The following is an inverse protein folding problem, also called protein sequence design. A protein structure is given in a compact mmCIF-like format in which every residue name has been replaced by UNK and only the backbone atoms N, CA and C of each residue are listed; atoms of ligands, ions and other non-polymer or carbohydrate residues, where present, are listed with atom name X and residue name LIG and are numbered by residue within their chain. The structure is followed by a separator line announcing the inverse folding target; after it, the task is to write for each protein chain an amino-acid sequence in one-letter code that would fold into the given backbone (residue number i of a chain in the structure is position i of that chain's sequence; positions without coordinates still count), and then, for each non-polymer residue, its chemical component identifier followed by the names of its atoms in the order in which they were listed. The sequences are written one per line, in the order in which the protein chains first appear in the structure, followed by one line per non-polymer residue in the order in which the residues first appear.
data_IF_340262657884
#
_entry.id   IF_340262657884
#
_cell.length_a   1.000
_cell.length_b   1.000
_cell.length_c   1.000
_cell.angle_alpha   90.00
_cell.angle_beta   90.00
_cell.angle_gamma   90.00
#
_symmetry.space_group_name_H-M   'P 1'
#
loop_
_entity.id
_entity.type
_entity.pdbx_description
1 polymer ?
#
# COMPACT_ATOMS: atom_id res chain seq x y z
N UNK A 1 -50.75 4.56 14.28
CA UNK A 1 -49.61 3.78 14.30
C UNK A 1 -50.03 2.71 15.83
N UNK A 2 -50.03 1.59 15.13
CA UNK A 2 -49.72 0.61 16.27
C UNK A 2 -48.59 0.75 16.79
N UNK A 3 -48.34 -0.55 18.02
CA UNK A 3 -47.36 -0.52 18.41
C UNK A 3 -46.73 -1.23 17.25
N UNK A 4 -47.00 -2.54 16.75
CA UNK A 4 -46.73 -3.66 15.66
C UNK A 4 -45.84 -2.97 14.42
N UNK A 5 -46.36 -1.93 14.04
CA UNK A 5 -46.06 -1.06 13.06
C UNK A 5 -44.97 -0.55 13.22
N UNK A 6 -44.95 0.01 14.73
CA UNK A 6 -43.41 0.84 14.97
C UNK A 6 -42.37 -0.31 15.24
N UNK A 7 -42.62 -1.22 15.87
CA UNK A 7 -41.60 -2.19 16.18
C UNK A 7 -41.05 -2.76 14.38
N UNK A 8 -41.96 -2.76 13.82
CA UNK A 8 -41.12 -3.66 12.35
C UNK A 8 -40.79 -2.06 12.49
N UNK A 9 -41.09 -0.99 12.12
CA UNK A 9 -39.90 0.09 11.23
C UNK A 9 -38.52 0.61 12.10
N UNK A 10 -38.91 0.28 13.38
CA UNK A 10 -37.61 -0.39 14.02
C UNK A 10 -36.95 -1.02 13.62
N UNK A 11 -37.15 -2.40 13.53
CA UNK A 11 -36.50 -3.37 13.46
C UNK A 11 -35.91 -3.04 11.76
N UNK A 12 -36.54 -2.97 10.98
CA UNK A 12 -36.14 -2.73 9.26
C UNK A 12 -35.11 -1.33 9.30
N UNK A 13 -34.87 -0.38 10.19
CA UNK A 13 -33.98 0.92 10.33
C UNK A 13 -32.90 0.00 11.13
N UNK A 14 -32.58 -0.93 12.03
CA UNK A 14 -31.75 -1.27 12.48
C UNK A 14 -31.00 -2.32 11.55
N UNK A 15 -31.97 -2.99 10.54
CA UNK A 15 -30.99 -3.83 9.53
C UNK A 15 -30.62 -3.18 8.79
N UNK A 16 -31.05 -2.09 8.17
CA UNK A 16 -30.37 -1.08 7.27
C UNK A 16 -29.17 -0.44 7.61
N UNK A 17 -29.35 0.04 9.09
CA UNK A 17 -27.88 0.41 9.87
C UNK A 17 -26.81 -0.49 9.84
N UNK A 18 -27.37 -1.33 10.21
CA UNK A 18 -26.35 -2.84 10.16
C UNK A 18 -25.73 -3.11 8.87
N UNK A 19 -26.49 -3.11 8.13
CA UNK A 19 -25.90 -3.54 6.35
C UNK A 19 -25.01 -2.64 6.28
N UNK A 20 -24.88 -0.81 6.18
CA UNK A 20 -24.26 -0.14 5.92
C UNK A 20 -23.09 -0.21 6.60
N UNK A 21 -23.10 -0.03 8.00
CA UNK A 21 -21.80 -0.31 8.89
C UNK A 21 -21.09 -1.25 8.31
N UNK A 22 -21.68 -3.01 8.03
CA UNK A 22 -20.63 -3.68 7.33
C UNK A 22 -20.27 -3.44 5.79
N UNK A 23 -20.84 -2.85 5.28
CA UNK A 23 -20.86 -2.79 3.77
C UNK A 23 -19.33 -1.75 3.51
N UNK A 24 -19.84 -0.66 4.83
CA UNK A 24 -18.88 0.46 4.92
C UNK A 24 -17.20 0.35 5.16
N UNK A 25 -17.33 -0.88 5.83
CA UNK A 25 -16.04 -1.46 6.55
C UNK A 25 -15.16 -1.88 5.72
N UNK A 26 -16.09 -2.82 4.72
CA UNK A 26 -14.83 -3.61 3.54
C UNK A 26 -14.30 -2.61 2.77
N UNK A 27 -15.46 -1.45 2.35
CA UNK A 27 -15.32 -0.51 1.41
C UNK A 27 -13.80 0.16 1.91
N UNK A 28 -14.24 0.74 3.47
CA UNK A 28 -12.68 1.11 3.62
C UNK A 28 -11.44 0.72 4.03
N UNK A 29 -11.94 -0.68 4.03
CA UNK A 29 -10.12 -1.08 4.09
C UNK A 29 -9.52 -1.39 2.52
N UNK A 30 -10.19 -1.73 1.62
CA UNK A 30 -10.20 -1.40 -0.14
C UNK A 30 -9.42 -0.32 -0.32
N UNK A 31 -10.19 1.08 0.35
CA UNK A 31 -10.11 2.30 -0.03
C UNK A 31 -8.46 2.27 0.63
N UNK A 32 -8.36 2.07 1.83
CA UNK A 32 -7.29 2.07 2.26
C UNK A 32 -5.72 1.83 1.69
N UNK A 33 -5.81 0.28 1.26
CA UNK A 33 -5.09 -0.49 0.43
C UNK A 33 -4.68 0.13 -0.93
N UNK A 34 -5.68 0.15 -1.77
CA UNK A 34 -5.57 1.23 -2.78
C UNK A 34 -4.83 2.46 -2.59
N UNK A 35 -5.16 2.72 -1.72
CA UNK A 35 -4.09 4.36 -1.15
C UNK A 35 -2.99 4.35 -1.22
N UNK A 36 -2.66 3.27 -0.08
CA UNK A 36 -1.40 2.71 0.27
C UNK A 36 -0.62 2.52 -1.21
N UNK A 37 -1.40 1.62 -2.00
CA UNK A 37 -0.77 0.90 -3.15
C UNK A 37 -0.55 2.40 -3.97
N UNK A 38 -1.08 3.11 -4.77
CA UNK A 38 -0.87 4.08 -5.44
C UNK A 38 0.33 5.60 -4.66
N UNK A 39 0.00 5.29 -2.93
CA UNK A 39 1.52 5.93 -2.46
C UNK A 39 2.90 5.77 -2.37
N UNK A 40 2.63 4.43 -2.24
CA UNK A 40 3.42 3.56 -2.89
C UNK A 40 4.83 3.77 -3.87
N UNK A 41 3.71 3.58 -4.88
CA UNK A 41 3.70 4.07 -6.78
C UNK A 41 4.65 5.53 -6.79
N UNK A 42 3.87 6.24 -5.81
CA UNK A 42 4.49 7.87 -6.10
C UNK A 42 5.46 7.87 -5.55
N UNK A 43 5.69 7.42 -4.32
CA UNK A 43 7.15 6.87 -3.57
C UNK A 43 8.16 6.99 -4.48
N UNK A 44 8.20 5.63 -5.18
CA UNK A 44 9.25 4.56 -5.74
C UNK A 44 9.37 5.82 -7.26
N UNK A 45 8.08 6.06 -7.85
CA UNK A 45 8.53 6.86 -9.35
C UNK A 45 9.82 8.37 -8.35
N UNK A 46 9.25 8.25 -7.31
CA UNK A 46 9.89 9.80 -6.87
C UNK A 46 11.36 9.58 -6.15
N UNK A 47 11.64 8.70 -5.79
CA UNK A 47 12.90 7.99 -5.72
C UNK A 47 13.92 7.74 -6.59
N UNK A 48 12.88 7.14 -7.91
CA UNK A 48 13.55 6.41 -9.20
C UNK A 48 13.80 8.15 -9.95
N UNK A 49 13.22 9.46 -9.50
CA UNK A 49 13.19 10.93 -10.38
C UNK A 49 14.66 11.17 -10.07
N UNK A 50 14.64 11.22 -8.21
CA UNK A 50 16.10 11.95 -7.61
C UNK A 50 17.23 11.24 -8.09
N UNK A 51 16.89 10.01 -7.98
CA UNK A 51 18.07 8.96 -8.85
C UNK A 51 18.64 9.72 -10.01
N UNK A 52 17.62 9.78 -10.63
CA UNK A 52 17.83 10.41 -12.35
C UNK A 52 18.50 11.32 -12.52
N UNK A 53 17.85 12.77 -11.73
CA UNK A 53 18.02 13.86 -11.17
C UNK A 53 19.50 14.42 -11.13
N UNK A 54 19.63 13.58 -9.75
CA UNK A 54 21.58 14.45 -9.19
C UNK A 54 22.46 12.95 -9.82
N UNK A 55 21.94 12.05 -10.74
CA UNK A 55 23.39 10.83 -11.20
C UNK A 55 23.11 10.22 -10.28
N UNK A 56 23.27 9.96 -9.30
CA UNK A 56 23.10 8.68 -8.04
C UNK A 56 22.23 8.33 -7.66
N UNK A 57 23.05 7.18 -7.49
CA UNK A 57 22.17 6.24 -6.85
C UNK A 57 21.50 5.99 -5.59
N UNK A 58 20.42 5.69 -5.58
CA UNK A 58 19.37 5.93 -4.55
C UNK A 58 18.64 4.54 -4.02
N UNK A 59 19.06 4.26 -2.46
CA UNK A 59 18.88 2.77 -2.12
C UNK A 59 17.88 3.21 -1.35
N UNK A 60 16.37 1.59 -1.99
CA UNK A 60 15.62 2.30 -0.68
C UNK A 60 15.54 0.52 0.23
N UNK A 61 14.93 0.48 1.49
CA UNK A 61 15.28 -0.56 2.91
C UNK A 61 13.89 -0.41 3.24
N UNK A 62 13.30 -1.85 3.19
CA UNK A 62 11.92 -1.61 3.75
C UNK A 62 12.87 -2.75 5.31
N UNK A 63 12.26 -2.32 6.53
CA UNK A 63 12.31 -2.65 7.38
C UNK A 63 11.25 -3.49 8.13
N UNK A 64 10.79 -4.79 8.10
CA UNK A 64 9.34 -5.57 7.92
C UNK A 64 9.24 -5.33 9.96
N UNK A 65 10.33 -4.80 10.49
CA UNK A 65 9.91 -5.40 12.09
C UNK A 65 9.59 -3.48 12.28
N UNK A 66 9.49 -2.43 11.93
CA UNK A 66 9.16 -1.20 12.12
C UNK A 66 7.93 -0.58 10.95
N UNK A 67 7.77 -1.62 9.91
CA UNK A 67 6.82 -1.14 8.60
C UNK A 67 6.97 -0.21 7.80
N UNK A 68 8.65 0.15 7.45
CA UNK A 68 9.05 1.75 7.46
C UNK A 68 10.03 1.21 6.40
N UNK A 69 9.68 1.80 5.25
CA UNK A 69 10.83 1.91 3.73
C UNK A 69 11.57 3.49 3.73
N UNK A 70 12.79 3.01 4.21
CA UNK A 70 13.92 4.06 4.19
C UNK A 70 14.61 4.35 3.01
N UNK A 71 14.85 5.78 2.46
CA UNK A 71 15.45 5.48 1.66
C UNK A 71 16.90 6.93 1.87
N UNK A 72 18.12 6.60 1.23
CA UNK A 72 19.33 7.29 1.07
C UNK A 72 19.08 8.60 0.91
N UNK A 73 18.09 9.12 0.49
CA UNK A 73 17.55 10.53 0.45
C UNK A 73 17.47 11.35 1.68
N UNK A 74 16.71 10.84 2.84
CA UNK A 74 16.55 11.02 4.10
C UNK A 74 14.79 10.47 3.86
N UNK A 75 14.17 9.83 2.90
CA UNK A 75 12.76 10.02 2.57
C UNK A 75 12.16 8.98 3.15
N UNK A 76 11.15 8.94 4.17
CA UNK A 76 10.43 7.58 4.63
C UNK A 76 9.41 7.42 4.19
N UNK A 77 8.67 6.11 4.33
CA UNK A 77 7.33 5.78 3.56
C UNK A 77 6.99 4.97 5.22
N UNK A 78 5.65 5.50 5.37
CA UNK A 78 5.33 4.65 6.83
C UNK A 78 4.21 3.73 6.09
N UNK A 79 3.38 3.95 5.38
CA UNK A 79 2.27 3.51 5.03
C UNK A 79 2.03 2.27 4.40
N UNK A 80 3.34 1.22 5.08
CA UNK A 80 3.35 0.02 4.60
C UNK A 80 2.31 -0.79 4.97
N UNK A 81 0.66 -1.49 4.45
CA UNK A 81 -0.25 -1.67 4.56
C UNK A 81 0.29 -3.22 3.91
N UNK A 82 1.26 -3.66 3.55
CA UNK A 82 1.79 -5.33 2.85
C UNK A 82 2.20 -5.84 4.04
N UNK A 83 1.76 -7.63 4.41
CA UNK A 83 2.57 -8.77 5.33
C UNK A 83 3.70 -9.24 4.92
N UNK A 84 4.66 -8.78 4.43
CA UNK A 84 5.49 -9.44 4.28
C UNK A 84 6.52 -9.87 5.28
N UNK A 85 6.91 -11.67 5.39
CA UNK A 85 8.10 -11.63 7.21
C UNK A 85 9.26 -11.45 6.35
N UNK A 86 9.73 -10.95 5.73
CA UNK A 86 11.07 -10.51 4.85
C UNK A 86 10.81 -8.70 4.64
N UNK A 87 12.38 -8.31 4.93
CA UNK A 87 12.62 -6.89 4.62
C UNK A 87 12.94 -7.04 2.98
N UNK A 88 13.08 -6.13 2.11
CA UNK A 88 13.63 -5.64 0.98
C UNK A 88 14.48 -4.60 0.51
N UNK A 89 15.93 -4.94 0.22
CA UNK A 89 16.58 -3.94 -0.51
C UNK A 89 16.33 -3.66 -1.93
N UNK A 90 16.49 -2.48 -2.25
CA UNK A 90 16.47 -2.04 -3.76
C UNK A 90 17.34 -0.87 -4.25
N UNK A 91 17.92 -0.61 -5.53
CA UNK A 91 18.63 0.14 -5.55
C UNK A 91 18.63 0.80 -6.91
N UNK A 92 17.87 2.05 -6.96
CA UNK A 92 18.21 2.85 -7.90
C UNK A 92 19.20 3.48 -8.64
N UNK A 93 19.39 3.21 -9.84
CA UNK A 93 21.19 3.83 -10.31
C UNK A 93 20.74 5.01 -11.27
N UNK A 94 21.96 6.15 -11.36
CA UNK A 94 21.09 7.27 -11.88
C UNK A 94 20.72 6.80 -13.79
N UNK A 95 20.39 6.13 -14.22
CA UNK A 95 20.25 5.97 -15.35
C UNK A 95 19.01 5.51 -15.15
N UNK A 96 18.26 5.40 -13.65
CA UNK A 96 17.03 4.71 -13.60
C UNK A 96 16.51 3.69 -13.41
N UNK A 97 17.58 2.79 -14.12
CA UNK A 97 17.44 1.05 -13.76
C UNK A 97 17.39 1.02 -12.31
N UNK A 98 16.28 0.11 -11.88
CA UNK A 98 16.18 -0.74 -10.64
C UNK A 98 17.42 -2.16 -10.39
N UNK A 99 17.84 -2.17 -9.63
CA UNK A 99 18.84 -3.61 -9.08
C UNK A 99 18.07 -3.83 -7.62
N UNK A 100 17.54 -5.03 -7.46
CA UNK A 100 17.12 -5.77 -6.24
C UNK A 100 18.42 -6.34 -5.46
N UNK A 101 18.68 -5.84 -4.78
CA UNK A 101 19.98 -6.43 -3.43
C UNK A 101 19.63 -7.62 -2.67
N UNK A 102 18.36 -7.38 -2.40
CA UNK A 102 18.12 -8.70 -1.00
C UNK A 102 16.99 -8.96 -1.18
N UNK A 103 16.11 -9.29 -0.87
CA UNK A 103 14.62 -10.14 -0.34
C UNK A 103 13.58 -9.86 -1.96
N UNK A 104 12.56 -10.32 -1.45
CA UNK A 104 11.50 -10.13 -2.39
C UNK A 104 10.44 -8.97 -2.78
N UNK A 105 10.88 -8.11 -3.63
CA UNK A 105 9.75 -7.07 -4.67
C UNK A 105 8.46 -7.75 -4.51
N UNK A 106 7.82 -8.61 -4.15
CA UNK A 106 6.60 -8.65 -4.20
C UNK A 106 5.76 -8.96 -2.63
N UNK A 107 5.06 -7.85 -2.79
CA UNK A 107 4.56 -7.79 -1.54
C UNK A 107 2.35 -8.00 -1.33
N UNK A 108 2.10 -8.52 -0.40
CA UNK A 108 0.79 -9.30 -0.19
C UNK A 108 0.08 -8.33 0.61
N UNK A 109 -1.50 -7.66 0.57
CA UNK A 109 -2.27 -7.00 0.89
C UNK A 109 -3.37 -7.91 1.26
N UNK A 110 -3.68 -7.56 2.49
CA UNK A 110 -4.61 -8.20 3.14
C UNK A 110 -5.78 -8.90 2.75
N UNK A 111 -5.86 -8.19 1.54
CA UNK A 111 -7.39 -8.17 1.10
C UNK A 111 -7.08 -9.36 -0.58
N UNK A 112 -5.76 -9.99 0.01
CA UNK A 112 -5.09 -11.36 -1.06
C UNK A 112 -4.67 -10.35 -2.02
N UNK A 113 -4.34 -9.18 -3.02
CA UNK A 113 -3.88 -8.60 -3.42
C UNK A 113 -2.44 -8.61 -3.67
N UNK A 114 -2.05 -7.96 -4.46
CA UNK A 114 -0.19 -8.45 -4.74
C UNK A 114 0.32 -7.40 -5.56
N UNK A 115 1.30 -6.93 -5.19
CA UNK A 115 1.98 -5.52 -5.65
C UNK A 115 3.37 -6.29 -5.88
N UNK A 116 3.94 -5.92 -7.37
CA UNK A 116 5.11 -6.43 -7.59
C UNK A 116 6.37 -5.08 -8.38
N UNK A 117 7.20 -4.61 -7.82
CA UNK A 117 8.47 -4.46 -8.61
C UNK A 117 8.82 -4.86 -9.46
N UNK A 118 9.11 -3.89 -10.36
CA UNK A 118 9.68 -4.51 -11.73
C UNK A 118 11.29 -4.32 -11.72
N UNK A 119 12.31 -5.02 -11.81
CA UNK A 119 13.41 -5.02 -11.71
C UNK A 119 14.10 -4.24 -13.13
N UNK A 120 13.31 -4.14 -13.98
CA UNK A 120 13.71 -3.60 -15.40
C UNK A 120 13.64 -2.73 -15.59
N UNK A 121 12.17 -2.23 -14.95
CA UNK A 121 11.55 -0.81 -16.16
C UNK A 121 11.56 -0.16 -14.59
N UNK A 122 11.63 -0.37 -13.49
CA UNK A 122 11.35 0.05 -12.22
C UNK A 122 9.39 0.64 -12.10
N UNK A 123 8.88 -0.27 -13.02
CA UNK A 123 7.57 0.36 -12.38
C UNK A 123 6.96 -1.06 -11.71
N UNK A 124 5.69 -0.43 -10.82
CA UNK A 124 4.72 -1.05 -10.02
C UNK A 124 3.66 -1.70 -11.08
N UNK A 125 3.34 -3.23 -10.13
CA UNK A 125 2.62 -3.11 -11.61
C UNK A 125 1.96 -4.28 -10.34
N UNK A 126 0.27 -4.24 -10.13
CA UNK A 126 -0.45 -4.29 -8.96
C UNK A 126 -1.40 -5.79 -9.66
#
# INVERSE_FOLDING_TARGET
MSLTELLCCLVLVSLCISGVVLFSSEIIVKLKISLSKTAFDSFIESQRLEAIVRSRPVELFYDFRTRRVSSTTGDIFEDCLWENPEGFRIRFNGDGSIVILNGSTTLNFADGSVLTIQPVTGKVTY
#
